data_IF_249857743637
#
_entry.id   IF_249857743637
#
_cell.length_a   1.000
_cell.length_b   1.000
_cell.length_c   1.000
_cell.angle_alpha   90.00
_cell.angle_beta   90.00
_cell.angle_gamma   90.00
#
_symmetry.space_group_name_H-M   'P 1'
#
loop_
_entity.id
_entity.type
_entity.pdbx_description
1 polymer ?
#
# COMPACT_ATOMS: atom_id res chain seq x y z
N UNK A 1 9.80 -11.81 13.22
CA UNK A 1 8.23 -11.00 14.03
C UNK A 1 8.66 -10.05 15.05
N UNK A 2 9.49 -10.34 16.11
CA UNK A 2 9.67 -9.68 17.20
C UNK A 2 10.47 -8.41 16.95
N UNK A 3 11.39 -8.06 15.64
CA UNK A 3 12.00 -7.14 15.33
C UNK A 3 11.08 -5.79 14.47
N UNK A 4 9.53 -6.64 14.12
CA UNK A 4 9.14 -5.96 13.82
C UNK A 4 8.51 -5.03 14.56
N UNK A 5 8.28 -3.31 13.70
CA UNK A 5 7.80 -2.04 14.65
C UNK A 5 6.60 -2.36 15.43
N UNK A 6 5.38 -3.09 14.91
CA UNK A 6 4.50 -3.35 15.36
C UNK A 6 3.86 -4.59 16.55
N UNK A 7 5.35 -5.24 17.25
CA UNK A 7 5.91 -6.02 17.86
C UNK A 7 5.06 -5.23 19.44
N UNK A 8 5.51 -3.87 19.49
CA UNK A 8 5.24 -3.26 20.44
C UNK A 8 3.66 -3.00 21.03
N UNK A 9 2.90 -3.55 19.87
CA UNK A 9 1.44 -3.36 19.75
C UNK A 9 1.01 -4.61 20.75
N UNK A 10 1.98 -5.73 20.54
CA UNK A 10 1.10 -6.74 20.73
C UNK A 10 1.88 -7.61 22.47
N UNK A 11 2.95 -7.44 23.05
CA UNK A 11 3.63 -7.38 23.95
C UNK A 11 4.38 -6.62 24.68
N UNK A 12 4.25 -6.29 25.91
CA UNK A 12 5.03 -5.01 26.47
C UNK A 12 6.25 -5.51 27.06
N UNK A 13 6.58 -6.96 26.82
CA UNK A 13 7.83 -7.67 27.09
C UNK A 13 8.71 -8.31 26.14
N UNK A 14 8.36 -7.95 25.01
CA UNK A 14 8.94 -8.32 23.55
C UNK A 14 10.23 -7.78 23.04
N UNK A 15 11.01 -6.51 24.34
CA UNK A 15 12.17 -6.27 23.95
C UNK A 15 12.71 -6.63 24.26
N UNK A 16 12.34 -7.36 26.21
CA UNK A 16 13.29 -8.54 26.99
C UNK A 16 13.47 -9.69 26.57
N UNK A 17 12.26 -10.17 26.02
CA UNK A 17 12.84 -11.44 25.02
C UNK A 17 13.58 -11.25 24.01
N UNK A 18 13.45 -9.89 23.13
CA UNK A 18 14.45 -10.47 22.38
C UNK A 18 16.16 -9.73 22.71
N UNK A 19 15.99 -8.90 23.67
CA UNK A 19 17.48 -8.67 24.39
C UNK A 19 18.40 -10.14 25.04
N UNK A 20 16.73 -10.91 25.31
CA UNK A 20 17.62 -12.40 25.93
C UNK A 20 18.11 -13.36 25.08
N UNK A 21 17.29 -13.32 23.65
CA UNK A 21 17.54 -14.19 22.64
C UNK A 21 18.99 -13.57 21.95
N UNK A 22 18.90 -12.29 22.38
CA UNK A 22 20.69 -11.52 21.67
C UNK A 22 21.47 -11.69 22.37
N UNK A 23 21.49 -11.87 23.40
CA UNK A 23 22.74 -12.09 24.94
C UNK A 23 23.23 -13.19 24.80
N UNK A 24 21.78 -14.32 25.03
CA UNK A 24 22.43 -15.72 25.21
C UNK A 24 22.95 -16.30 23.71
N UNK A 25 22.58 -15.64 22.47
CA UNK A 25 23.23 -16.25 21.34
C UNK A 25 22.09 -17.69 20.31
N UNK A 26 20.52 -17.50 21.14
CA UNK A 26 19.65 -18.30 20.98
C UNK A 26 19.15 -18.56 19.50
N UNK A 27 19.68 -19.88 18.92
CA UNK A 27 19.41 -19.57 17.33
C UNK A 27 17.97 -20.74 17.54
N UNK A 28 17.94 -21.48 18.35
CA UNK A 28 16.60 -22.45 17.93
C UNK A 28 15.88 -21.93 19.42
N UNK A 29 14.64 -21.94 19.35
CA UNK A 29 13.80 -21.35 20.41
C UNK A 29 12.48 -22.02 20.40
N UNK A 30 12.57 -22.88 21.26
CA UNK A 30 11.45 -23.74 22.18
C UNK A 30 10.64 -22.60 22.28
N UNK A 31 8.85 -23.42 22.11
CA UNK A 31 7.39 -23.11 21.78
C UNK A 31 7.47 -21.85 23.65
N UNK A 32 7.94 -22.98 24.30
CA UNK A 32 8.37 -22.27 25.77
C UNK A 32 9.32 -21.27 26.51
N UNK A 33 9.64 -20.61 25.40
CA UNK A 33 10.80 -19.88 25.65
C UNK A 33 10.10 -18.33 24.75
N UNK A 34 8.87 -18.86 23.67
CA UNK A 34 9.02 -17.36 23.13
C UNK A 34 7.18 -17.38 23.39
N UNK A 35 6.57 -18.45 24.45
CA UNK A 35 4.99 -18.26 24.99
C UNK A 35 5.27 -18.20 26.38
N UNK A 36 5.05 -17.29 27.22
CA UNK A 36 5.08 -17.17 28.80
C UNK A 36 3.38 -17.40 29.01
N UNK A 37 3.15 -17.73 30.48
CA UNK A 37 1.66 -18.20 30.19
C UNK A 37 0.89 -16.87 30.73
N UNK A 38 1.74 -15.48 31.43
CA UNK A 38 1.05 -14.48 31.26
C UNK A 38 1.01 -13.36 30.03
N UNK A 39 1.49 -14.12 28.76
CA UNK A 39 1.39 -12.95 27.89
C UNK A 39 0.58 -13.56 26.77
N UNK A 40 -0.55 -13.05 26.56
CA UNK A 40 -1.61 -13.28 25.62
C UNK A 40 -1.32 -12.88 24.26
N UNK A 41 -0.56 -11.92 24.07
CA UNK A 41 0.05 -11.51 22.93
C UNK A 41 1.18 -12.21 22.43
N UNK A 42 2.11 -12.33 22.84
CA UNK A 42 2.97 -13.37 22.53
C UNK A 42 2.55 -15.30 22.18
N UNK A 43 1.31 -15.45 23.13
CA UNK A 43 0.81 -16.54 22.65
C UNK A 43 0.15 -16.80 21.38
N UNK A 44 -0.41 -15.63 21.46
CA UNK A 44 -1.13 -15.28 19.87
C UNK A 44 -0.28 -15.26 18.83
N UNK A 45 0.87 -14.25 19.25
CA UNK A 45 2.04 -14.06 18.03
C UNK A 45 2.57 -15.40 17.42
N UNK A 46 2.78 -15.90 18.07
CA UNK A 46 3.85 -17.80 17.96
C UNK A 46 2.34 -18.75 17.79
N UNK A 47 1.31 -18.63 17.43
CA UNK A 47 0.53 -20.03 17.63
C UNK A 47 0.51 -20.64 16.87
N UNK A 48 0.49 -22.14 16.90
CA UNK A 48 0.51 -23.26 15.86
C UNK A 48 -0.72 -23.41 14.62
N UNK A 49 -0.67 -22.40 13.78
CA UNK A 49 -1.62 -22.76 12.51
C UNK A 49 -1.65 -24.09 11.60
N UNK A 50 -0.74 -25.02 11.71
CA UNK A 50 -0.25 -26.35 11.55
C UNK A 50 -1.34 -27.63 12.13
N UNK A 51 -2.03 -27.24 13.30
CA UNK A 51 -2.72 -28.02 14.21
C UNK A 51 -4.25 -27.94 13.36
N UNK A 52 -4.53 -27.32 12.91
CA UNK A 52 -5.88 -26.77 12.49
C UNK A 52 -6.26 -27.77 11.21
N UNK A 53 -7.60 -27.98 11.18
CA UNK A 53 -8.04 -29.43 10.19
C UNK A 53 -8.11 -28.35 9.19
N UNK A 54 -8.25 -27.01 9.00
CA UNK A 54 -8.69 -26.26 7.96
C UNK A 54 -7.68 -25.09 8.45
N UNK A 55 -6.58 -25.40 7.58
CA UNK A 55 -5.61 -24.30 7.85
C UNK A 55 -5.13 -23.01 7.12
N UNK A 56 -6.31 -22.88 6.06
CA UNK A 56 -7.24 -21.60 5.57
C UNK A 56 -7.63 -20.61 6.16
N UNK A 57 -9.10 -21.27 6.97
CA UNK A 57 -9.95 -20.47 8.16
C UNK A 57 -8.40 -20.36 9.44
N UNK A 58 -7.68 -21.17 9.53
CA UNK A 58 -6.51 -20.63 10.85
C UNK A 58 -6.05 -19.65 10.64
N UNK A 59 -5.20 -19.60 9.12
CA UNK A 59 -4.12 -18.22 8.84
C UNK A 59 -5.23 -17.10 8.92
N UNK A 60 -6.42 -17.03 8.31
CA UNK A 60 -7.09 -15.89 8.11
C UNK A 60 -8.15 -15.15 9.34
N UNK A 61 -7.94 -16.23 10.50
CA UNK A 61 -8.58 -16.27 11.34
C UNK A 61 -7.57 -15.67 12.83
N UNK A 62 -6.15 -15.87 12.12
CA UNK A 62 -4.59 -15.88 13.18
C UNK A 62 -4.63 -13.92 12.49
N UNK A 63 -4.66 -13.74 11.27
CA UNK A 63 -4.60 -12.18 10.96
C UNK A 63 -5.38 -11.16 11.32
N UNK A 64 -6.80 -11.93 11.21
CA UNK A 64 -7.52 -10.86 12.19
C UNK A 64 -7.86 -10.67 14.01
N UNK A 65 -7.19 -11.65 14.33
CA UNK A 65 -7.21 -11.46 15.66
C UNK A 65 -5.73 -10.64 15.77
N UNK A 66 -4.29 -10.84 15.48
CA UNK A 66 -3.55 -10.02 15.84
C UNK A 66 -3.72 -8.82 15.20
N UNK A 67 -4.63 -8.14 14.20
CA UNK A 67 -5.05 -7.31 13.78
C UNK A 67 -5.64 -6.17 14.55
N UNK A 68 -6.82 -7.18 15.35
CA UNK A 68 -7.57 -6.69 16.53
C UNK A 68 -6.81 -6.40 17.50
N UNK A 69 -5.64 -7.05 18.19
CA UNK A 69 -4.59 -6.94 19.33
C UNK A 69 -4.12 -5.42 18.55
N UNK A 70 -3.08 -5.52 17.85
CA UNK A 70 -2.54 -4.17 17.31
C UNK A 70 -3.48 -2.84 17.45
N UNK A 71 -4.97 -3.33 17.19
CA UNK A 71 -6.02 -1.87 16.98
C UNK A 71 -6.21 -1.42 18.54
N UNK A 72 -6.46 -2.36 19.14
CA UNK A 72 -6.57 -2.54 20.90
C UNK A 72 -5.56 -1.51 21.98
N UNK A 73 -4.01 -1.78 20.99
CA UNK A 73 -3.27 -1.36 22.06
C UNK A 73 -2.52 0.30 20.93
N UNK A 74 -3.16 0.15 20.26
CA UNK A 74 -3.08 1.48 19.21
C UNK A 74 -3.70 2.60 19.90
N UNK A 75 -2.74 3.44 20.83
CA UNK A 75 -3.37 4.64 21.22
C UNK A 75 -4.29 5.64 20.00
N UNK A 76 -5.15 6.55 20.60
CA UNK A 76 -5.33 7.76 19.77
C UNK A 76 -4.64 8.40 19.50
N UNK A 77 -3.19 8.92 19.87
CA UNK A 77 -2.03 10.08 19.22
C UNK A 77 -1.63 9.15 18.37
N UNK A 78 -1.96 8.29 17.90
CA UNK A 78 -0.97 7.45 16.31
C UNK A 78 -1.61 8.02 14.91
N UNK A 79 -0.81 8.03 14.05
CA UNK A 79 -0.93 9.05 12.68
C UNK A 79 -2.36 8.17 11.89
N UNK A 80 -3.18 9.39 12.07
CA UNK A 80 -4.24 8.57 11.03
C UNK A 80 -3.79 7.73 9.96
N UNK A 81 -3.14 7.80 9.37
CA UNK A 81 -2.49 7.17 8.32
C UNK A 81 -2.76 5.68 8.51
N UNK A 82 -1.99 5.94 9.81
CA UNK A 82 -1.92 4.24 10.33
C UNK A 82 -3.00 3.25 10.67
N UNK A 83 -4.31 3.94 11.51
CA UNK A 83 -4.79 3.88 12.09
C UNK A 83 -6.24 3.32 10.57
N UNK A 84 -6.26 4.24 9.78
CA UNK A 84 -6.63 4.19 8.34
C UNK A 84 -6.32 2.60 7.57
N UNK A 85 -4.83 2.59 8.14
CA UNK A 85 -4.51 1.25 6.92
C UNK A 85 -4.37 -0.04 7.58
N UNK A 86 -4.57 0.23 8.93
CA UNK A 86 -4.81 -0.58 10.17
C UNK A 86 -6.66 -1.02 9.72
N UNK A 87 -7.49 -0.40 9.66
CA UNK A 87 -8.64 -0.49 9.46
C UNK A 87 -9.25 -1.56 8.19
N UNK A 88 -8.23 -0.69 7.19
CA UNK A 88 -8.59 -1.20 6.13
C UNK A 88 -8.14 -2.85 5.53
N UNK A 89 -7.30 -2.88 5.88
CA UNK A 89 -6.08 -4.28 6.18
C UNK A 89 -6.91 -5.33 7.05
N UNK A 90 -8.13 -4.96 8.14
CA UNK A 90 -8.55 -5.66 8.90
C UNK A 90 -10.35 -6.26 8.39
N UNK A 91 -10.45 -4.87 7.59
CA UNK A 91 -11.36 -5.06 6.88
C UNK A 91 -11.61 -6.15 5.73
N UNK A 92 -10.55 -6.54 4.85
CA UNK A 92 -9.86 -7.12 3.79
C UNK A 92 -9.52 -8.82 4.59
N UNK A 93 -8.82 -8.77 5.44
CA UNK A 93 -8.94 -10.29 6.20
C UNK A 93 -10.24 -10.60 6.50
N UNK A 94 -10.86 -9.78 7.55
CA UNK A 94 -11.87 -10.29 7.86
C UNK A 94 -13.19 -10.56 6.87
N UNK A 95 -13.49 -9.97 5.74
CA UNK A 95 -13.78 -9.96 4.34
C UNK A 95 -13.50 -11.30 3.61
N UNK A 96 -12.25 -11.71 3.74
CA UNK A 96 -11.93 -13.40 3.44
C UNK A 96 -12.39 -14.06 4.24
N UNK A 97 -12.15 -13.89 5.36
CA UNK A 97 -12.02 -14.73 6.65
C UNK A 97 -13.71 -15.22 6.17
N UNK A 98 -14.77 -14.67 6.27
CA UNK A 98 -16.17 -14.63 6.10
C UNK A 98 -16.05 -15.24 4.70
N UNK A 99 -15.73 -15.25 3.60
CA UNK A 99 -15.49 -16.41 1.91
C UNK A 99 -14.80 -17.88 2.61
N UNK A 100 -13.95 -17.57 3.28
CA UNK A 100 -12.99 -19.46 3.68
C UNK A 100 -14.23 -19.61 4.65
N UNK A 101 -15.08 -19.22 5.73
CA UNK A 101 -16.13 -19.82 6.83
C UNK A 101 -17.08 -19.97 6.12
N UNK A 102 -17.75 -19.00 5.28
CA UNK A 102 -19.09 -19.61 4.29
C UNK A 102 -18.99 -20.83 3.36
N UNK A 103 -17.36 -20.39 2.92
CA UNK A 103 -17.07 -22.21 1.98
C UNK A 103 -17.32 -21.64 0.23
N UNK A 104 -17.36 -20.07 0.12
CA UNK A 104 -17.35 -19.60 -1.21
C UNK A 104 -16.08 -19.69 -1.63
N UNK A 105 -15.13 -19.67 -1.12
CA UNK A 105 -13.34 -19.55 -0.93
C UNK A 105 -13.31 -20.62 -0.71
N UNK A 106 -12.64 -21.89 -1.67
CA UNK A 106 -12.02 -23.19 -1.39
C UNK A 106 -10.86 -23.25 -2.16
N UNK A 107 -9.94 -23.18 -1.76
CA UNK A 107 -8.47 -23.10 -2.01
C UNK A 107 -7.37 -23.31 -1.17
N UNK A 108 -5.98 -23.67 -1.42
CA UNK A 108 -4.84 -23.98 -1.01
C UNK A 108 -4.37 -22.90 0.24
N UNK A 109 -3.48 -23.00 0.87
CA UNK A 109 -3.09 -22.45 1.92
C UNK A 109 -2.23 -21.08 1.19
N UNK A 110 -1.09 -22.17 -0.23
CA UNK A 110 -0.76 -21.02 -0.80
C UNK A 110 -0.95 -20.11 -1.84
N UNK A 111 -2.35 -20.82 -2.08
CA UNK A 111 -3.03 -19.82 -2.97
C UNK A 111 -3.81 -18.85 -2.40
N UNK A 112 -4.48 -18.79 -1.26
CA UNK A 112 -4.50 -18.13 -0.03
C UNK A 112 -3.63 -16.92 0.33
N UNK A 113 -2.30 -17.43 0.58
CA UNK A 113 -1.39 -15.91 0.77
C UNK A 113 -0.99 -15.36 -0.59
N UNK A 114 -0.65 -15.94 -2.00
CA UNK A 114 -1.00 -15.10 -2.99
C UNK A 114 -2.12 -13.98 -2.71
N UNK A 115 -3.38 -14.53 -2.72
CA UNK A 115 -3.97 -13.32 -2.93
C UNK A 115 -4.39 -12.66 -2.05
N UNK A 116 -3.82 -12.65 -1.03
CA UNK A 116 -3.67 -12.18 0.55
C UNK A 116 -2.22 -11.10 0.28
N UNK A 117 -1.18 -11.45 -0.69
CA UNK A 117 -0.19 -10.32 -1.13
C UNK A 117 -0.80 -9.76 -2.14
N UNK A 118 -1.54 -9.67 -3.71
CA UNK A 118 -2.15 -9.56 -4.48
C UNK A 118 -3.23 -8.53 -3.84
N UNK A 119 -4.49 -8.68 -3.13
CA UNK A 119 -5.11 -7.87 -2.42
C UNK A 119 -4.09 -6.85 -1.93
N UNK A 120 -3.75 -6.64 -0.99
CA UNK A 120 -2.65 -5.61 -0.19
C UNK A 120 -1.69 -4.97 -1.35
N UNK A 121 -1.21 -4.97 -2.54
CA UNK A 121 -0.19 -4.81 -3.48
C UNK A 121 -1.37 -3.76 -4.11
N UNK A 122 -2.70 -3.89 -4.11
CA UNK A 122 -3.48 -3.57 -5.19
C UNK A 122 -4.39 -2.64 -4.38
N UNK A 123 -4.74 -2.45 -3.07
CA UNK A 123 -5.05 -1.70 -2.39
C UNK A 123 -4.36 -0.69 -1.86
N UNK A 124 -4.82 0.47 -1.89
CA UNK A 124 -4.05 1.96 -1.62
C UNK A 124 -4.78 2.56 -0.14
N UNK A 125 -4.33 3.03 0.06
CA UNK A 125 -4.71 4.17 1.39
C UNK A 125 -4.95 5.14 1.05
N UNK A 126 -5.80 6.29 1.18
CA UNK A 126 -6.36 7.24 0.41
C UNK A 126 -5.78 7.98 1.61
N UNK A 127 -4.83 9.54 0.95
CA UNK A 127 -4.39 10.32 1.86
C UNK A 127 -4.89 11.60 2.01
N UNK A 128 -6.18 11.54 3.02
CA UNK A 128 -6.72 12.77 3.61
C UNK A 128 -5.89 14.28 4.18
N UNK A 129 -5.36 14.37 2.46
CA UNK A 129 -4.91 16.55 2.62
C UNK A 129 -5.98 17.29 2.69
N UNK A 130 -5.77 18.39 3.46
CA UNK A 130 -6.34 19.53 3.37
C UNK A 130 -6.52 20.57 2.16
N UNK A 131 -7.24 20.15 1.02
CA UNK A 131 -7.59 20.99 0.17
C UNK A 131 -7.18 22.47 0.21
N UNK A 132 -6.40 22.89 -0.68
CA UNK A 132 -6.03 24.39 -0.75
C UNK A 132 -5.07 25.27 0.42
N UNK A 133 -4.37 23.99 1.54
CA UNK A 133 -3.99 24.98 2.53
C UNK A 133 -2.22 24.05 2.52
N UNK A 134 -1.27 25.22 2.13
CA UNK A 134 0.03 24.95 1.73
C UNK A 134 0.65 24.38 0.84
N UNK A 135 1.72 23.66 0.80
CA UNK A 135 2.22 23.04 -0.45
C UNK A 135 1.00 22.11 -1.02
N UNK A 136 0.92 21.93 -2.42
CA UNK A 136 0.33 20.71 -2.69
C UNK A 136 0.74 19.60 -3.87
N UNK A 137 0.95 18.36 -3.58
CA UNK A 137 1.81 17.97 -4.29
C UNK A 137 0.39 17.23 -5.25
N UNK A 138 0.16 17.06 -6.87
CA UNK A 138 -0.68 16.68 -7.56
C UNK A 138 -0.07 16.18 -8.63
N UNK A 139 -0.43 14.87 -9.54
CA UNK A 139 -0.25 15.25 -10.62
C UNK A 139 -0.93 16.00 -11.80
N UNK A 140 -0.10 15.96 -13.00
CA UNK A 140 -0.94 17.19 -14.40
C UNK A 140 -2.21 16.76 -14.40
N UNK A 141 -2.68 15.76 -14.20
CA UNK A 141 -4.58 15.90 -14.20
C UNK A 141 -5.53 15.86 -13.28
N UNK A 142 -4.53 16.16 -12.40
CA UNK A 142 -5.02 16.58 -10.84
C UNK A 142 -5.31 18.00 -10.90
N UNK A 143 -4.50 18.78 -11.60
CA UNK A 143 -4.32 20.24 -11.84
C UNK A 143 -5.09 20.95 -12.31
N UNK A 144 -6.48 20.33 -13.24
CA UNK A 144 -7.10 20.67 -14.30
C UNK A 144 -8.40 21.96 -13.76
N UNK A 145 -8.37 22.53 -14.32
CA UNK A 145 -8.96 23.51 -13.78
C UNK A 145 -8.57 24.88 -12.74
N UNK A 146 -7.35 24.71 -12.09
CA UNK A 146 -6.60 24.72 -10.93
C UNK A 146 -5.82 26.05 -11.82
N UNK A 147 -5.19 27.15 -11.02
CA UNK A 147 -4.51 27.97 -11.20
C UNK A 147 -3.80 28.09 -10.31
N UNK A 148 -2.04 28.23 -10.53
CA UNK A 148 -1.12 28.53 -9.37
C UNK A 148 -0.26 29.75 -9.29
N UNK A 149 -0.09 30.45 -8.38
CA UNK A 149 1.55 31.55 -8.73
C UNK A 149 2.64 31.14 -9.03
N UNK A 150 2.66 29.56 -7.93
CA UNK A 150 4.04 29.13 -8.25
C UNK A 150 3.92 27.69 -8.10
N UNK A 151 4.46 27.45 -9.24
CA UNK A 151 4.90 26.01 -9.97
C UNK A 151 6.09 24.86 -9.44
N UNK A 152 6.38 23.62 -9.49
CA UNK A 152 7.25 23.18 -8.75
C UNK A 152 7.09 21.80 -9.59
N UNK A 153 7.28 21.51 -10.94
CA UNK A 153 7.19 20.28 -11.88
C UNK A 153 9.18 19.91 -11.83
N UNK A 154 8.30 18.36 -11.29
CA UNK A 154 9.35 17.22 -10.88
C UNK A 154 9.47 16.29 -11.80
N UNK A 155 10.31 15.71 -12.24
CA UNK A 155 10.92 14.81 -13.24
C UNK A 155 10.40 15.06 -14.59
N UNK A 156 10.87 16.37 -15.14
CA UNK A 156 10.31 16.70 -16.74
C UNK A 156 11.56 15.82 -17.80
N UNK A 157 11.41 14.59 -17.32
CA UNK A 157 12.06 13.89 -18.42
C UNK A 157 11.51 13.23 -19.76
N UNK A 158 12.51 13.15 -20.49
CA UNK A 158 11.83 12.19 -21.68
C UNK A 158 11.04 11.11 -21.24
N UNK A 159 9.90 10.66 -22.28
CA UNK A 159 8.82 9.70 -21.36
C UNK A 159 7.96 9.70 -19.86
N UNK A 160 8.61 10.73 -19.22
CA UNK A 160 8.02 10.79 -17.66
C UNK A 160 6.48 12.28 -18.25
N UNK A 161 7.26 13.12 -18.77
CA UNK A 161 6.85 14.62 -19.29
C UNK A 161 7.32 15.08 -20.27
N UNK A 162 6.07 14.80 -21.48
CA UNK A 162 4.61 14.51 -21.53
C UNK A 162 4.74 12.74 -21.74
N UNK A 163 3.99 11.79 -20.70
CA UNK A 163 4.28 10.05 -20.57
C UNK A 163 4.24 9.73 -21.88
N UNK A 164 5.21 9.20 -22.49
CA UNK A 164 4.79 8.21 -23.03
C UNK A 164 3.80 7.38 -23.12
N UNK A 165 2.62 7.81 -24.44
CA UNK A 165 1.96 6.79 -25.09
C UNK A 165 2.02 5.57 -25.54
N UNK A 166 2.40 4.63 -24.75
CA UNK A 166 2.21 3.22 -25.05
C UNK A 166 0.69 2.89 -25.41
N UNK A 167 0.38 2.86 -26.81
CA UNK A 167 -0.62 2.21 -27.51
C UNK A 167 -1.17 0.94 -27.68
N UNK A 168 -1.56 0.22 -26.66
CA UNK A 168 -1.65 -0.98 -26.39
C UNK A 168 -3.19 -1.47 -26.73
N UNK A 169 -3.72 -1.04 -27.79
CA UNK A 169 -4.79 -1.05 -28.38
C UNK A 169 -5.02 -1.87 -29.80
N UNK A 170 -5.86 -2.96 -29.16
CA UNK A 170 -6.11 -4.05 -30.14
C UNK A 170 -6.62 -3.16 -32.06
N UNK A 171 -6.50 -2.54 -31.89
CA UNK A 171 -7.59 -1.63 -32.94
C UNK A 171 -5.95 -0.91 -33.54
N UNK A 172 -5.89 -1.02 -34.74
CA UNK A 172 -4.93 -0.27 -35.83
C UNK A 172 -5.07 0.69 -35.49
N UNK A 173 -3.63 1.97 -35.65
CA UNK A 173 -3.29 3.27 -36.01
C UNK A 173 -4.50 3.56 -36.96
N UNK A 174 -4.56 3.42 -37.84
CA UNK A 174 -5.12 3.52 -39.85
C UNK A 174 -6.93 3.62 -39.41
N UNK A 175 -7.10 2.22 -38.39
CA UNK A 175 -8.51 1.82 -38.21
C UNK A 175 -9.32 3.21 -37.06
N UNK A 176 -8.67 3.48 -36.53
CA UNK A 176 -8.98 4.33 -35.61
C UNK A 176 -9.03 5.67 -35.74
N UNK A 177 -8.07 5.84 -36.46
CA UNK A 177 -7.94 7.47 -37.37
C UNK A 177 -8.79 7.57 -38.28
N UNK A 178 -9.50 6.37 -39.33
CA UNK A 178 -10.55 6.40 -40.48
C UNK A 178 -12.08 6.60 -39.66
N UNK A 179 -11.99 6.02 -38.34
CA UNK A 179 -13.61 6.08 -37.59
C UNK A 179 -13.29 7.14 -36.65
N UNK A 180 -12.48 7.86 -36.60
CA UNK A 180 -12.73 9.05 -35.51
C UNK A 180 -12.26 8.92 -34.37
N UNK A 181 -11.81 7.69 -33.96
CA UNK A 181 -11.40 7.39 -32.64
C UNK A 181 -10.26 7.90 -31.92
N UNK A 182 -10.24 7.95 -31.12
CA UNK A 182 -8.81 8.28 -29.99
C UNK A 182 -7.49 8.22 -30.62
N UNK A 183 -6.68 8.63 -31.38
CA UNK A 183 -5.37 8.56 -31.74
C UNK A 183 -4.23 8.65 -30.78
N UNK A 184 -2.91 8.35 -30.89
CA UNK A 184 -1.48 9.08 -30.34
C UNK A 184 -1.95 10.21 -29.98
N UNK A 185 -1.66 11.11 -31.51
CA UNK A 185 -1.66 12.11 -31.43
C UNK A 185 -2.46 13.27 -30.44
N UNK A 186 -4.16 12.64 -30.64
CA UNK A 186 -4.72 12.78 -29.59
C UNK A 186 -4.78 13.24 -28.31
N UNK A 187 -3.90 11.94 -27.94
CA UNK A 187 -3.66 11.92 -26.82
C UNK A 187 -2.59 12.77 -26.54
N UNK A 188 -1.51 13.02 -27.12
CA UNK A 188 -0.57 13.66 -26.84
C UNK A 188 -0.43 15.19 -27.01
N UNK A 189 -1.74 15.57 -27.58
CA UNK A 189 -2.09 16.88 -27.82
C UNK A 189 -2.95 17.66 -26.85
N UNK A 190 -3.70 16.49 -25.63
CA UNK A 190 -4.29 16.71 -24.47
C UNK A 190 -3.21 16.67 -23.45
N UNK A 191 -2.21 16.12 -23.45
CA UNK A 191 -1.49 16.52 -22.44
C UNK A 191 -0.65 17.72 -22.51
N UNK A 192 -0.56 18.23 -24.10
CA UNK A 192 0.26 19.09 -24.04
C UNK A 192 -0.82 20.41 -23.27
N UNK A 193 -2.26 20.59 -23.96
CA UNK A 193 -3.15 20.97 -23.60
C UNK A 193 -3.15 21.23 -21.92
N UNK A 194 -3.02 20.43 -21.21
CA UNK A 194 -3.41 20.38 -19.65
C UNK A 194 -2.15 21.07 -18.74
N UNK A 195 -0.73 20.73 -19.70
CA UNK A 195 0.98 21.31 -19.36
C UNK A 195 0.60 22.75 -19.78
N UNK A 196 0.25 23.18 -20.98
CA UNK A 196 -0.13 24.72 -21.32
C UNK A 196 -1.01 25.91 -20.58
N UNK A 197 -1.86 24.82 -20.04
CA UNK A 197 -2.97 25.61 -19.41
C UNK A 197 -2.43 25.73 -17.62
N UNK A 198 -1.73 24.63 -17.03
CA UNK A 198 -1.43 24.71 -16.12
C UNK A 198 -0.19 25.98 -15.48
N UNK A 199 0.88 25.89 -16.77
CA UNK A 199 2.39 27.46 -16.21
C UNK A 199 0.64 28.58 -17.05
N UNK A 200 0.03 28.57 -17.71
CA UNK A 200 -0.49 29.89 -18.31
C UNK A 200 -0.79 31.05 -17.91
N UNK A 201 -0.79 31.09 -16.50
CA UNK A 201 -1.18 31.90 -15.43
C UNK A 201 -0.19 32.42 -13.79
N UNK A 202 0.91 30.70 -14.07
CA UNK A 202 1.75 31.21 -12.90
C UNK A 202 3.05 32.41 -13.07
N UNK A 203 3.32 32.75 -11.73
CA UNK A 203 3.97 33.46 -12.18
C UNK A 203 5.59 32.97 -11.90
N UNK A 204 5.65 32.35 -11.14
CA UNK A 204 6.94 31.39 -11.50
C UNK A 204 6.53 30.10 -11.80
N UNK A 205 7.62 29.38 -12.44
CA UNK A 205 7.58 27.86 -12.80
C UNK A 205 9.27 27.18 -13.16
N UNK A 206 9.15 26.46 -12.13
CA UNK A 206 10.28 25.29 -12.50
C UNK A 206 9.78 23.97 -12.39
N UNK A 207 10.98 23.73 -13.23
CA UNK A 207 11.20 22.64 -13.99
C UNK A 207 12.47 21.41 -13.55
N UNK A 208 12.10 20.66 -12.86
CA UNK A 208 13.33 19.50 -12.94
C UNK A 208 13.39 18.87 -12.85
N UNK A 209 14.60 18.25 -14.34
CA UNK A 209 14.70 17.22 -14.64
C UNK A 209 16.25 16.67 -14.47
N UNK A 210 16.35 15.16 -14.78
CA UNK A 210 17.60 14.47 -14.28
C UNK A 210 18.57 14.79 -15.40
N UNK A 211 19.62 15.48 -15.65
CA UNK A 211 21.04 15.72 -16.80
C UNK A 211 22.07 14.55 -17.15
N UNK A 212 21.45 13.66 -15.89
CA UNK A 212 22.34 11.94 -16.35
C UNK A 212 21.64 10.65 -17.49
N UNK A 213 22.26 11.42 -18.98
CA UNK A 213 22.21 10.53 -19.62
C UNK A 213 22.37 8.46 -19.04
N UNK A 214 21.64 7.84 -19.08
CA UNK A 214 21.95 6.67 -18.52
C UNK A 214 22.11 6.04 -20.16
N UNK A 215 23.52 5.44 -20.32
CA UNK A 215 23.91 4.73 -20.85
C UNK A 215 23.48 2.96 -20.92
#
# INVERSE_FOLDING_TARGET
ALRHPYAKYISSNYQDLLHKIEEQKLYFLDRDVLCAEEDEGMNMMFADLEASENRCLALVGYLVNILRLIGSHANDGEDSLFQESLFRTYTLINRLKCLVESGDLDIDIMTLQRLIQQLFQNTNVPFHGEPVIGVQIMGVLETRNLDFDHILVLSCNEGNLPKGVNDSSFIPYSIRKAHGLTTIDNKVAIFAYYFYRLIQRAQDVTLCYNSSTDE
#
